data_IF_034455395317
#
_entry.id   IF_034455395317
#
_cell.length_a   1.000
_cell.length_b   1.000
_cell.length_c   1.000
_cell.angle_alpha   90.00
_cell.angle_beta   90.00
_cell.angle_gamma   90.00
#
_symmetry.space_group_name_H-M   'P 1'
#
loop_
_entity.id
_entity.type
_entity.pdbx_description
1 polymer ?
#
# COMPACT_ATOMS: atom_id res chain seq x y z
N UNK A 1 -8.42 -3.21 11.11
CA UNK A 1 -7.02 -2.66 10.26
C UNK A 1 -5.47 -3.56 10.79
N UNK A 2 -5.98 -4.61 10.32
CA UNK A 2 -4.33 -4.92 10.55
C UNK A 2 -3.42 -4.09 9.19
N UNK A 3 -1.85 -3.41 10.19
CA UNK A 3 -1.19 -2.56 9.68
C UNK A 3 0.02 -4.12 9.07
N UNK A 4 -0.02 -3.57 8.11
CA UNK A 4 1.10 -4.88 7.51
C UNK A 4 2.39 -4.50 7.79
N UNK A 5 2.67 -3.39 7.57
CA UNK A 5 4.41 -2.63 7.94
C UNK A 5 4.02 -1.18 8.03
N UNK A 6 5.34 -0.96 8.92
CA UNK A 6 5.54 0.95 8.82
C UNK A 6 6.97 0.64 8.88
N UNK A 7 7.50 1.92 7.80
CA UNK A 7 8.75 2.64 7.50
C UNK A 7 8.18 3.35 7.74
N UNK A 8 8.94 4.04 8.81
CA UNK A 8 9.59 5.69 9.27
C UNK A 8 8.12 6.21 9.24
N UNK A 9 7.78 7.04 8.40
CA UNK A 9 6.50 7.55 9.06
C UNK A 9 5.64 7.11 8.21
N UNK A 10 5.71 6.34 6.87
CA UNK A 10 4.94 5.58 6.07
C UNK A 10 3.96 4.56 7.23
N UNK A 11 2.27 4.53 7.32
CA UNK A 11 2.18 3.29 7.61
C UNK A 11 1.13 2.25 6.23
N UNK A 12 1.75 1.29 6.59
CA UNK A 12 1.21 0.14 4.79
C UNK A 12 -0.52 -0.61 5.45
N UNK A 13 -1.27 -0.25 5.18
CA UNK A 13 -2.60 -0.48 5.50
C UNK A 13 -3.80 -1.32 4.70
N UNK A 14 -4.20 -2.47 4.84
CA UNK A 14 -4.98 -3.13 3.88
C UNK A 14 -6.68 -2.91 4.75
N UNK A 15 -7.56 -2.66 3.80
CA UNK A 15 -9.32 -2.50 4.12
C UNK A 15 -9.62 -3.86 3.82
N UNK A 16 -10.27 -4.11 5.22
CA UNK A 16 -10.90 -5.47 5.08
C UNK A 16 -12.26 -5.30 4.09
N UNK A 17 -12.62 -4.26 3.44
CA UNK A 17 -13.73 -4.07 2.05
C UNK A 17 -13.08 -4.15 1.13
N UNK A 18 -11.33 -4.32 1.06
CA UNK A 18 -10.75 -4.03 -0.25
C UNK A 18 -11.14 -5.62 -0.96
N UNK A 19 -11.91 -6.28 -0.15
CA UNK A 19 -11.97 -7.91 -0.77
C UNK A 19 -12.91 -7.98 -1.96
N UNK A 20 -12.19 -8.91 -3.44
CA UNK A 20 -12.83 -8.55 -4.42
C UNK A 20 -12.11 -7.57 -5.59
N UNK A 21 -11.09 -6.59 -4.95
CA UNK A 21 -9.95 -5.93 -6.07
C UNK A 21 -8.85 -6.88 -5.72
N UNK A 22 -8.01 -6.19 -7.19
CA UNK A 22 -6.30 -6.79 -7.62
C UNK A 22 -5.59 -6.53 -5.95
N UNK A 23 -4.66 -7.00 -5.36
CA UNK A 23 -3.74 -7.46 -4.83
C UNK A 23 -3.55 -5.39 -4.72
N UNK A 24 -3.59 -4.80 -3.53
CA UNK A 24 -3.16 -3.48 -3.56
C UNK A 24 -2.80 -2.88 -2.36
N UNK A 25 -1.95 -1.69 -1.77
CA UNK A 25 -1.90 -1.51 -0.44
C UNK A 25 -1.97 -0.01 -0.70
N UNK A 26 -2.63 0.49 0.81
CA UNK A 26 -2.62 1.94 1.03
C UNK A 26 -1.69 1.89 1.90
N UNK A 27 -0.98 3.60 1.40
CA UNK A 27 0.45 3.91 2.35
C UNK A 27 -0.63 5.19 3.28
N UNK A 28 -0.45 5.33 4.41
CA UNK A 28 -0.63 6.23 4.94
C UNK A 28 0.50 7.05 6.04
N UNK A 29 0.09 8.95 5.68
CA UNK A 29 1.38 9.36 6.87
C UNK A 29 0.09 10.26 6.99
N UNK A 30 0.25 10.51 8.18
CA UNK A 30 -0.83 11.97 8.80
C UNK A 30 -1.99 11.64 8.65
N UNK A 31 -2.57 13.13 7.69
CA UNK A 31 -3.85 13.18 7.31
C UNK A 31 -3.79 13.09 5.76
N UNK A 32 -2.82 12.25 5.55
CA UNK A 32 -2.48 12.03 3.76
C UNK A 32 -2.73 10.61 3.41
N UNK A 33 -3.09 10.19 2.47
CA UNK A 33 -3.34 8.85 2.23
C UNK A 33 -2.89 8.36 0.62
N UNK A 34 -2.46 7.63 0.33
CA UNK A 34 -2.10 6.87 -1.00
C UNK A 34 -2.61 5.31 -1.20
N UNK A 35 -2.69 5.39 -2.58
CA UNK A 35 -3.27 3.62 -2.75
C UNK A 35 -2.65 3.36 -3.90
N UNK A 36 -1.86 2.45 -3.85
CA UNK A 36 -0.76 1.87 -5.24
C UNK A 36 -1.11 0.28 -5.37
N UNK A 37 -1.33 -0.28 -6.63
CA UNK A 37 -1.44 -1.83 -7.41
C UNK A 37 -0.25 -2.35 -6.54
N UNK A 38 -0.36 -3.52 -6.76
CA UNK A 38 0.68 -4.15 -6.28
C UNK A 38 0.65 -5.35 -7.75
N UNK A 39 0.12 -5.38 -8.42
CA UNK A 39 0.08 -5.96 -9.85
C UNK A 39 -0.62 -5.52 -11.20
N UNK A 40 -0.22 -4.57 -12.01
CA UNK A 40 1.63 -4.03 -11.61
C UNK A 40 1.53 -3.16 -10.90
N UNK A 41 2.92 -2.98 -10.86
CA UNK A 41 3.07 -1.56 -9.71
C UNK A 41 2.89 -0.39 -10.10
N UNK A 42 1.65 0.68 -9.43
CA UNK A 42 1.34 1.39 -10.16
C UNK A 42 0.57 2.59 -9.45
N UNK A 43 0.37 3.86 -9.34
CA UNK A 43 -0.23 4.98 -8.67
C UNK A 43 -2.04 4.38 -9.06
N UNK A 44 -2.85 4.18 -8.09
CA UNK A 44 -3.92 4.29 -8.23
C UNK A 44 -4.85 5.49 -7.20
N UNK A 45 -4.30 5.84 -6.42
CA UNK A 45 -5.47 6.88 -6.19
C UNK A 45 -3.84 7.52 -4.55
N UNK A 46 -4.22 9.25 -5.21
CA UNK A 46 -2.96 9.85 -4.60
C UNK A 46 -4.13 10.99 -3.83
N UNK A 47 -3.83 11.18 -2.18
CA UNK A 47 -4.77 12.20 -1.31
C UNK A 47 -3.81 12.89 -0.54
N UNK A 48 -3.06 13.59 -0.88
CA UNK A 48 -2.58 15.03 -0.56
C UNK A 48 -0.51 14.76 -0.30
N UNK A 49 -0.21 13.26 -1.05
CA UNK A 49 1.05 13.54 -0.71
C UNK A 49 1.60 14.37 -2.67
N UNK A 50 2.73 14.95 -2.69
CA UNK A 50 3.46 15.34 -3.69
C UNK A 50 4.45 14.26 -4.24
N UNK A 51 4.26 14.64 -5.70
CA UNK A 51 5.22 13.57 -6.33
C UNK A 51 6.67 13.03 -6.37
N UNK A 52 7.19 13.82 -5.58
CA UNK A 52 8.26 13.26 -4.90
C UNK A 52 8.37 12.43 -4.09
N UNK A 53 7.55 12.32 -2.64
CA UNK A 53 7.06 11.78 -1.79
C UNK A 53 6.41 10.55 -2.41
N UNK A 54 5.28 10.41 -3.40
CA UNK A 54 5.16 9.13 -4.19
C UNK A 54 5.87 8.63 -4.63
N UNK A 55 7.70 9.19 -5.53
CA UNK A 55 8.35 8.35 -5.36
C UNK A 55 9.03 7.64 -4.93
N UNK A 56 9.44 8.29 -3.59
CA UNK A 56 9.80 7.67 -2.28
C UNK A 56 9.17 6.23 -1.85
N UNK A 57 7.98 6.62 -2.07
CA UNK A 57 6.96 5.25 -1.37
C UNK A 57 6.89 4.75 -2.78
N UNK A 58 6.88 5.05 -3.97
CA UNK A 58 6.74 3.68 -5.16
C UNK A 58 8.24 2.85 -4.54
N UNK A 59 9.20 3.40 -4.00
CA UNK A 59 10.82 2.77 -4.23
C UNK A 59 10.09 1.72 -2.84
N UNK A 60 9.76 2.51 -1.73
CA UNK A 60 9.23 1.55 -0.88
C UNK A 60 8.59 0.24 -1.06
N UNK A 61 7.30 0.42 -1.88
CA UNK A 61 6.30 -0.48 -2.12
C UNK A 61 6.88 -1.42 -2.85
N UNK A 62 7.80 -1.02 -3.97
CA UNK A 62 8.54 -2.22 -4.62
C UNK A 62 9.84 -2.97 -3.95
N UNK A 63 10.45 -2.26 -3.12
CA UNK A 63 11.15 -3.17 -2.25
C UNK A 63 10.59 -3.93 -1.07
N UNK A 64 9.42 -3.92 -0.26
CA UNK A 64 8.55 -4.49 0.36
C UNK A 64 7.50 -5.36 -0.95
N UNK A 65 7.35 -4.75 -1.81
CA UNK A 65 5.98 -5.61 -2.63
C UNK A 65 5.48 -7.15 -2.33
N UNK A 66 6.76 -8.29 -2.40
CA UNK A 66 6.48 -9.72 -1.93
C UNK A 66 6.13 -9.66 -0.60
N UNK A 67 6.01 -8.92 0.41
CA UNK A 67 6.11 -9.13 1.37
C UNK A 67 4.75 -8.36 1.87
N UNK A 68 3.99 -7.31 0.95
CA UNK A 68 2.83 -6.86 0.79
C UNK A 68 2.03 -7.72 -0.07
N UNK A 69 2.89 -8.45 -1.13
CA UNK A 69 1.49 -9.62 -1.66
C UNK A 69 1.25 -10.89 -0.75
N UNK A 70 2.47 -11.33 -0.29
CA UNK A 70 1.85 -12.50 0.37
C UNK A 70 1.40 -12.06 1.62
N UNK A 71 1.11 -10.90 2.58
CA UNK A 71 0.33 -10.92 3.63
C UNK A 71 -1.03 -10.58 2.71
N UNK A 72 -1.18 -9.49 1.47
CA UNK A 72 -2.48 -10.07 1.03
C UNK A 72 -2.98 -11.14 0.71
N UNK A 73 -2.11 -12.37 0.22
CA UNK A 73 -2.57 -13.24 0.20
C UNK A 73 -3.36 -14.13 1.09
N UNK A 74 -2.65 -13.76 2.24
CA UNK A 74 -2.45 -14.40 3.42
C UNK A 74 -3.94 -14.16 4.09
N UNK A 75 -4.38 -12.55 3.85
CA UNK A 75 -5.84 -12.07 4.52
C UNK A 75 -6.90 -12.31 3.64
N UNK A 76 -6.88 -12.17 2.39
CA UNK A 76 -7.93 -12.13 1.09
C UNK A 76 -8.32 -13.32 0.32
N UNK A 77 -7.20 -14.48 0.42
CA UNK A 77 -7.40 -16.17 -0.26
C UNK A 77 -7.85 -16.80 0.62
N UNK A 78 -7.16 -16.72 2.38
CA UNK A 78 -7.71 -16.97 3.19
C UNK A 78 -9.18 -18.05 3.56
#
# INVERSE_FOLDING_TARGET
>A
MPTVCQVGPYNFIFFSSDKGEPPHIHVRRDRQLVKFWLQPISLSKNRGFKDHELNDILQLVETYEQTLLEAWHDYFDA
#
